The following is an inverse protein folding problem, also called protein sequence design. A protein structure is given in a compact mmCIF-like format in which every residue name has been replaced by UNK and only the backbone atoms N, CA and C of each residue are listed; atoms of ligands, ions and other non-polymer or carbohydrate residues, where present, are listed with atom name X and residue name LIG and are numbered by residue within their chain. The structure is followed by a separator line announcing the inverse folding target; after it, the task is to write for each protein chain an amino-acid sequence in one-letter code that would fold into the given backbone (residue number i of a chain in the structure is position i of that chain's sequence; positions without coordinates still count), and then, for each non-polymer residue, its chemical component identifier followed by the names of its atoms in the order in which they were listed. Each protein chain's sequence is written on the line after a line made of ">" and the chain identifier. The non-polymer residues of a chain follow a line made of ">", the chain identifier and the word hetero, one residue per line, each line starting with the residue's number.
data_IF_262930697687
#
_entry.id   IF_262930697687
#
_cell.length_a   1.000
_cell.length_b   1.000
_cell.length_c   1.000
_cell.angle_alpha   90.00
_cell.angle_beta   90.00
_cell.angle_gamma   90.00
#
_symmetry.space_group_name_H-M   'P 1'
#
loop_
_entity.id
_entity.type
_entity.pdbx_description
1 polymer ?
#
# COMPACT_ATOMS: atom_id res chain seq x y z
N UNK A 1 5.95 9.85 8.60
CA UNK A 1 6.17 8.53 7.55
C UNK A 1 5.26 9.10 6.23
N UNK A 2 5.30 8.81 4.92
CA UNK A 2 4.75 9.40 3.64
C UNK A 2 3.68 7.91 3.49
N UNK A 3 3.01 8.42 3.10
CA UNK A 3 1.57 7.42 3.01
C UNK A 3 1.23 7.31 1.60
N UNK A 4 1.21 6.37 0.93
CA UNK A 4 0.52 6.46 -0.55
C UNK A 4 -0.90 5.72 -0.03
N UNK A 5 -1.74 6.44 -0.65
CA UNK A 5 -3.44 5.58 -0.85
C UNK A 5 -3.62 5.33 -2.64
N UNK A 6 -4.42 3.87 -2.48
CA UNK A 6 -4.03 3.41 -4.36
C UNK A 6 -5.52 2.63 -4.11
N UNK A 7 -6.19 3.40 -5.00
CA UNK A 7 -7.80 2.53 -5.72
C UNK A 7 -7.86 2.06 -6.96
N UNK A 8 -8.16 0.45 -7.01
CA UNK A 8 -8.21 0.23 -8.72
C UNK A 8 -9.52 0.25 -8.93
N UNK A 9 -10.14 0.22 -10.28
CA UNK A 9 -11.07 0.49 -10.65
C UNK A 9 -12.83 0.45 -10.21
N UNK A 10 -12.88 -0.82 -9.61
CA UNK A 10 -14.28 -1.46 -9.01
C UNK A 10 -14.22 0.04 -7.77
N UNK A 11 -13.38 0.28 -6.96
CA UNK A 11 -13.80 1.06 -6.48
C UNK A 11 -13.04 2.20 -6.19
N UNK A 12 -12.93 2.76 -7.27
CA UNK A 12 -12.42 4.45 -7.96
C UNK A 12 -13.60 5.40 -7.20
N UNK A 13 -15.03 5.05 -7.19
CA UNK A 13 -15.74 6.40 -6.71
C UNK A 13 -15.93 6.40 -5.33
N UNK A 14 -15.09 5.34 -4.31
CA UNK A 14 -15.17 5.39 -3.41
C UNK A 14 -13.55 6.37 -2.90
N UNK A 15 -12.20 6.95 -3.47
CA UNK A 15 -11.22 7.10 -2.77
C UNK A 15 -11.13 8.21 -1.83
N UNK A 16 -12.26 9.26 -2.96
CA UNK A 16 -12.47 11.10 -2.03
C UNK A 16 -12.85 10.41 -0.14
N UNK A 17 -13.43 9.34 -0.16
CA UNK A 17 -14.12 8.90 1.35
C UNK A 17 -12.82 8.44 2.07
N UNK A 18 -12.25 7.07 1.08
CA UNK A 18 -10.97 6.54 1.97
C UNK A 18 -9.92 7.89 1.90
N UNK A 19 -9.34 8.43 1.09
CA UNK A 19 -8.57 9.14 1.11
C UNK A 19 -9.29 10.91 2.52
N UNK A 20 -9.93 11.30 2.66
CA UNK A 20 -10.74 11.77 3.74
C UNK A 20 -10.31 11.65 4.91
N UNK A 21 -10.78 10.24 5.11
CA UNK A 21 -10.28 9.25 6.07
C UNK A 21 -9.24 9.03 6.57
N UNK A 22 -8.31 8.94 5.69
CA UNK A 22 -6.93 8.63 6.07
C UNK A 22 -6.38 9.75 6.25
N UNK A 23 -6.52 10.39 5.69
CA UNK A 23 -5.48 12.53 5.72
C UNK A 23 -5.92 12.90 6.85
N UNK A 24 -6.96 12.73 7.70
CA UNK A 24 -7.66 12.96 8.95
C UNK A 24 -6.36 12.78 10.25
N UNK A 25 -6.65 10.98 10.13
CA UNK A 25 -5.84 10.53 11.22
C UNK A 25 -4.42 10.93 10.99
N UNK A 26 -3.67 10.64 9.54
CA UNK A 26 -2.48 11.28 9.02
C UNK A 26 -2.01 13.27 9.62
N UNK A 27 -2.94 13.86 9.38
CA UNK A 27 -2.51 15.18 9.76
C UNK A 27 -2.22 14.88 11.49
N UNK A 28 -3.27 14.57 12.12
CA UNK A 28 -2.61 14.43 13.78
C UNK A 28 -1.90 13.84 14.10
N UNK A 29 -1.27 12.73 12.94
CA UNK A 29 0.39 12.05 13.24
C UNK A 29 1.15 13.14 12.60
N UNK A 30 1.31 13.98 11.74
CA UNK A 30 2.22 14.85 11.18
C UNK A 30 2.62 14.09 10.12
N UNK A 31 2.04 12.73 9.33
CA UNK A 31 2.29 12.35 8.23
C UNK A 31 1.64 12.98 6.90
N UNK A 32 2.16 12.45 5.64
CA UNK A 32 2.36 12.74 4.37
C UNK A 32 1.39 11.68 3.85
N UNK A 33 0.18 12.41 3.41
CA UNK A 33 -0.23 11.30 2.12
C UNK A 33 -0.61 11.78 0.82
N UNK A 34 0.05 10.94 0.09
CA UNK A 34 0.03 11.32 -1.51
C UNK A 34 -0.96 9.62 -1.96
N UNK A 35 -1.96 10.23 -2.49
CA UNK A 35 -3.04 10.22 -2.97
C UNK A 35 -2.74 9.60 -4.56
N UNK A 36 -2.56 8.36 -5.39
CA UNK A 36 -2.10 8.04 -6.55
C UNK A 36 -3.17 7.50 -7.23
N UNK A 37 -4.37 8.09 -6.66
CA UNK A 37 -5.80 7.66 -7.26
C UNK A 37 -6.04 5.98 -7.33
N UNK A 38 -6.85 5.54 -8.30
CA UNK A 38 -7.50 6.20 -9.28
C UNK A 38 -8.18 7.47 -8.10
N UNK A 39 -9.21 8.13 -8.70
CA UNK A 39 -10.06 9.09 -8.40
C UNK A 39 -11.14 9.50 -8.40
N UNK A 40 -12.23 8.55 -9.09
CA UNK A 40 -13.49 8.16 -9.59
C UNK A 40 -13.98 9.03 -11.05
N UNK A 41 -12.82 9.66 -11.53
CA UNK A 41 -12.97 10.40 -12.56
C UNK A 41 -13.22 9.36 -13.64
N UNK A 42 -14.62 10.26 -14.90
CA UNK A 42 -14.21 9.71 -16.13
C UNK A 42 -13.09 9.72 -17.20
N UNK A 43 -12.97 8.69 -17.76
CA UNK A 43 -11.74 8.77 -18.47
C UNK A 43 -9.99 9.09 -17.98
N UNK A 44 -10.38 8.79 -16.33
CA UNK A 44 -8.84 8.68 -16.00
C UNK A 44 -8.26 7.43 -16.24
N UNK A 45 -7.06 7.64 -15.82
CA UNK A 45 -6.15 6.34 -15.97
C UNK A 45 -6.48 5.31 -15.24
N UNK A 46 -6.71 3.93 -15.74
CA UNK A 46 -6.93 2.66 -15.21
C UNK A 46 -6.43 2.02 -14.66
N UNK A 47 -6.76 1.59 -13.07
CA UNK A 47 -5.99 0.65 -12.68
C UNK A 47 -6.50 -0.69 -11.79
N UNK A 48 -6.35 -1.60 -12.59
CA UNK A 48 -6.62 -2.91 -11.41
C UNK A 48 -5.86 -3.55 -10.45
N UNK A 49 -6.57 -4.20 -9.09
CA UNK A 49 -5.92 -4.96 -8.19
C UNK A 49 -4.53 -5.41 -8.25
N UNK A 50 -4.18 -5.79 -9.58
CA UNK A 50 -3.15 -5.97 -9.88
C UNK A 50 -1.89 -4.92 -9.77
N UNK A 51 -2.52 -4.26 -11.23
CA UNK A 51 -1.66 -2.78 -11.39
C UNK A 51 -1.62 -2.04 -10.00
N UNK A 52 -2.69 -2.33 -8.56
CA UNK A 52 -2.48 -1.85 -7.48
C UNK A 52 -0.88 -2.17 -6.74
N UNK A 53 -0.99 -3.70 -6.99
CA UNK A 53 0.34 -4.53 -6.19
C UNK A 53 1.56 -4.04 -6.78
N UNK A 54 1.72 -3.84 -8.66
CA UNK A 54 2.90 -3.49 -8.94
C UNK A 54 3.14 -1.97 -8.82
N UNK A 55 2.06 -1.06 -8.45
CA UNK A 55 2.53 0.73 -8.08
C UNK A 55 3.05 0.59 -6.84
N UNK A 56 2.20 -0.10 -5.39
CA UNK A 56 2.47 -0.31 -4.14
C UNK A 56 4.41 -0.43 -4.48
N UNK A 57 4.69 -1.80 -4.84
CA UNK A 57 5.59 -2.22 -4.92
C UNK A 57 7.01 -1.31 -5.66
N UNK A 58 6.81 -1.01 -6.56
CA UNK A 58 7.42 0.50 -6.92
C UNK A 58 7.62 0.98 -5.84
N UNK A 59 6.67 1.86 -5.58
CA UNK A 59 6.57 3.06 -4.40
C UNK A 59 7.87 2.98 -3.12
N UNK A 60 7.30 1.40 -2.47
CA UNK A 60 7.98 0.87 -1.50
C UNK A 60 9.27 0.45 -1.51
N UNK A 61 9.47 -0.26 -2.80
CA UNK A 61 11.18 -0.68 -3.15
C UNK A 61 11.66 0.46 -3.69
N UNK A 62 11.30 1.76 -4.13
CA UNK A 62 11.95 3.11 -4.42
C UNK A 62 12.44 3.70 -3.07
N UNK A 63 11.47 3.93 -2.21
CA UNK A 63 11.04 4.40 -1.09
C UNK A 63 11.03 5.62 -1.29
N UNK A 64 9.46 5.63 -2.32
CA UNK A 64 9.12 7.04 -2.48
C UNK A 64 7.55 7.13 -0.98
N UNK A 65 7.07 6.09 -0.94
CA UNK A 65 6.77 6.20 0.74
C UNK A 65 7.18 5.03 1.57
N UNK A 66 6.70 5.28 2.68
CA UNK A 66 7.15 4.21 3.81
C UNK A 66 6.30 3.08 3.90
N UNK A 67 4.56 3.85 3.22
CA UNK A 67 3.35 2.97 3.77
C UNK A 67 2.10 2.58 2.64
N UNK A 68 1.55 2.21 2.32
CA UNK A 68 0.34 1.70 1.11
C UNK A 68 -0.62 1.32 1.79
N UNK A 69 -1.37 2.18 1.84
CA UNK A 69 -2.95 1.66 2.16
C UNK A 69 -3.51 1.60 0.39
N UNK A 70 -4.42 0.35 0.38
CA UNK A 70 -5.17 0.07 -0.98
C UNK A 70 -6.24 -0.90 -0.32
N UNK A 71 -7.12 -1.47 -1.52
CA UNK A 71 -7.99 -2.47 -1.20
C UNK A 71 -8.87 -2.37 -2.32
N UNK A 72 -10.03 -3.49 -2.58
CA UNK A 72 -10.82 -3.47 -3.99
C UNK A 72 -12.21 -4.06 -2.95
N UNK A 73 -13.08 -4.41 -3.84
CA UNK A 73 -14.47 -4.91 -3.62
C UNK A 73 -14.28 -5.57 -1.88
N UNK A 74 -13.64 -6.58 -2.13
CA UNK A 74 -13.08 -7.61 -0.86
C UNK A 74 -11.83 -7.45 0.02
N UNK A 75 -10.60 -6.47 -0.59
CA UNK A 75 -9.27 -6.31 -0.04
C UNK A 75 -8.45 -7.77 -0.56
N UNK A 76 -9.17 -8.85 -0.99
CA UNK A 76 -8.48 -10.02 -1.32
C UNK A 76 -7.55 -9.72 -2.48
N UNK A 77 -8.12 -9.49 -3.81
CA UNK A 77 -7.00 -9.18 -4.81
C UNK A 77 -5.86 -8.42 -4.62
N UNK A 78 -6.04 -7.24 -4.00
CA UNK A 78 -4.85 -6.33 -3.74
C UNK A 78 -4.12 -6.62 -2.66
N UNK A 79 -4.48 -7.60 -1.71
CA UNK A 79 -3.32 -7.88 -0.36
C UNK A 79 -2.72 -9.35 -1.44
N UNK A 80 -3.29 -9.93 -2.55
CA UNK A 80 -2.70 -11.16 -3.09
C UNK A 80 -2.05 -10.52 -3.93
N UNK A 81 -2.11 -9.62 -4.93
CA UNK A 81 -1.01 -8.62 -5.61
C UNK A 81 -0.09 -8.17 -4.84
N UNK A 82 -0.51 -7.73 -4.48
CA UNK A 82 1.25 -6.59 -3.28
C UNK A 82 1.91 -7.77 -2.67
N UNK A 83 1.35 -8.95 -2.05
CA UNK A 83 2.03 -9.98 -1.59
C UNK A 83 3.10 -10.70 -2.08
N UNK A 84 2.89 -11.01 -3.96
CA UNK A 84 3.10 -11.65 -4.85
C UNK A 84 5.06 -10.40 -5.37
N UNK A 85 4.79 -9.23 -4.23
CA UNK A 85 6.54 -8.72 -4.94
C UNK A 85 7.25 -9.06 -4.06
N UNK A 86 8.66 -8.28 -4.53
CA UNK A 86 9.63 -8.08 -3.22
C UNK A 86 9.44 -6.95 -2.39
N UNK A 87 9.91 -7.23 -1.22
CA UNK A 87 9.74 -5.57 -0.31
C UNK A 87 8.40 -5.66 0.19
N UNK A 88 7.77 -5.84 -0.07
CA UNK A 88 5.88 -5.79 0.69
C UNK A 88 5.69 -6.79 1.65
N UNK A 89 5.01 -6.30 2.31
CA UNK A 89 4.13 -6.75 3.55
C UNK A 89 2.97 -5.95 3.29
N UNK A 90 1.77 -6.96 2.70
CA UNK A 90 0.47 -6.62 2.81
C UNK A 90 0.00 -6.95 4.12
N UNK A 91 -1.16 -6.63 5.10
CA UNK A 91 -1.90 -7.10 5.53
C UNK A 91 -3.55 -6.99 4.97
N UNK A 92 -4.34 -7.83 5.40
CA UNK A 92 -5.79 -7.69 5.34
C UNK A 92 -6.61 -7.35 6.99
N UNK A 93 -7.00 -6.27 6.27
CA UNK A 93 -8.16 -5.44 8.19
C UNK A 93 -9.53 -5.50 7.38
N UNK A 94 -10.02 -5.91 8.44
CA UNK A 94 -11.65 -5.70 8.61
C UNK A 94 -11.96 -4.34 9.24
N UNK A 95 -11.25 -4.58 10.55
CA UNK A 95 -12.15 -3.99 11.51
C UNK A 95 -10.92 -3.06 12.19
N UNK A 96 -10.53 -2.01 13.55
CA UNK A 96 -9.55 -1.60 13.97
C UNK A 96 -8.62 -2.79 14.78
N UNK A 97 -9.32 -3.74 15.27
CA UNK A 97 -7.97 -4.87 15.91
C UNK A 97 -7.65 -5.24 15.12
N UNK A 98 -7.78 -5.58 13.76
CA UNK A 98 -6.78 -6.41 12.88
C UNK A 98 -5.62 -5.37 12.65
N UNK A 99 -5.57 -4.03 11.80
CA UNK A 99 -5.07 -2.93 11.84
C UNK A 99 -4.66 -2.48 13.18
N UNK A 100 -4.58 -2.77 13.92
CA UNK A 100 -3.74 -2.72 15.32
C UNK A 100 -3.29 -4.13 15.57
N UNK A 101 -3.27 -5.32 15.65
CA UNK A 101 -2.49 -6.39 15.29
C UNK A 101 -1.28 -6.75 14.09
N UNK A 102 -1.62 -6.31 12.94
CA UNK A 102 -1.09 -6.53 12.04
C UNK A 102 0.11 -5.04 11.68
N UNK A 103 0.26 -4.02 12.66
CA UNK A 103 0.96 -3.16 12.42
C UNK A 103 1.80 -3.73 14.00
N UNK A 104 1.40 -4.22 15.09
CA UNK A 104 2.35 -4.89 16.17
C UNK A 104 3.21 -5.93 16.10
N UNK A 105 2.25 -7.16 15.05
CA UNK A 105 2.98 -8.34 15.14
C UNK A 105 3.72 -8.77 13.88
N UNK A 106 3.15 -7.72 12.98
CA UNK A 106 3.65 -8.16 11.64
C UNK A 106 4.81 -6.93 10.89
N UNK A 107 4.48 -6.29 11.54
CA UNK A 107 5.03 -4.51 11.22
C UNK A 107 5.48 -4.30 9.74
N UNK A 108 4.18 -5.09 8.93
CA UNK A 108 4.45 -4.71 7.45
C UNK A 108 3.96 -3.31 7.07
N UNK A 109 4.30 -3.15 5.62
CA UNK A 109 4.65 -2.04 4.83
C UNK A 109 3.18 -1.46 3.84
N UNK A 110 2.26 -2.36 4.11
CA UNK A 110 0.71 -1.84 3.00
C UNK A 110 -0.26 -3.16 4.01
N UNK A 111 -1.17 -2.38 4.15
CA UNK A 111 -2.66 -2.88 4.07
C UNK A 111 -3.72 -2.72 3.16
N UNK A 112 -4.56 -3.84 2.77
CA UNK A 112 -5.56 -4.10 1.98
C UNK A 112 -6.73 -4.15 2.92
N UNK A 113 -8.10 -3.02 2.43
CA UNK A 113 -9.49 -2.91 3.45
C UNK A 113 -10.15 -3.44 2.09
N UNK A 114 -11.41 -4.15 2.54
CA UNK A 114 -12.29 -4.17 2.16
C UNK A 114 -13.09 -2.68 1.57
N UNK A 115 -13.34 -2.25 0.50
CA UNK A 115 -14.46 -1.20 -0.21
C UNK A 115 -15.95 -1.13 -0.47
N UNK A 116 -16.12 -2.96 -0.20
CA UNK A 116 -17.69 -2.88 -1.08
C UNK A 116 -18.03 -4.38 -0.11
N UNK A 117 -17.74 -5.17 0.12
CA UNK A 117 -17.56 -6.32 1.27
C UNK A 117 -18.17 -5.85 2.87
N UNK A 118 -19.07 -5.49 3.10
CA UNK A 118 -19.37 -5.01 4.34
C UNK A 118 -19.34 -3.65 4.32
N UNK A 119 -19.11 -2.97 3.84
CA UNK A 119 -19.01 -1.32 3.58
C UNK A 119 -20.08 -0.98 3.21
N UNK A 120 -21.10 -0.38 4.22
CA UNK A 120 -22.13 -0.10 4.64
C UNK A 120 -22.48 1.31 5.33
N UNK A 121 -23.61 1.47 6.10
CA UNK A 121 -23.49 2.73 6.96
C UNK A 121 -22.73 2.92 7.85
N UNK A 122 -21.72 3.78 8.34
CA UNK A 122 -20.38 4.28 9.35
C UNK A 122 -19.63 3.42 8.54
N UNK A 123 -19.39 2.88 7.86
CA UNK A 123 -18.13 1.93 6.99
C UNK A 123 -16.63 3.24 6.80
N UNK A 124 -17.02 4.46 6.75
CA UNK A 124 -15.94 5.85 7.19
C UNK A 124 -15.44 5.61 8.56
N UNK A 125 -16.69 5.67 9.26
CA UNK A 125 -16.10 5.58 10.57
C UNK A 125 -14.99 4.64 10.63
N UNK A 126 -15.63 3.34 10.63
CA UNK A 126 -14.69 1.98 10.72
C UNK A 126 -13.13 2.25 10.13
N UNK A 127 -13.13 2.99 8.87
CA UNK A 127 -12.17 3.37 7.98
C UNK A 127 -11.57 4.05 9.11
N UNK A 128 -11.96 5.15 9.26
CA UNK A 128 -10.88 6.08 10.54
C UNK A 128 -10.59 5.61 11.82
N UNK A 129 -11.27 4.50 12.54
CA UNK A 129 -11.28 3.73 13.54
C UNK A 129 -9.72 3.00 12.98
N UNK A 130 -9.95 2.07 11.76
CA UNK A 130 -8.91 1.03 11.59
C UNK A 130 -7.85 1.96 11.15
N UNK A 131 -7.61 3.20 10.62
CA UNK A 131 -6.14 4.47 10.63
C UNK A 131 -5.71 4.84 11.64
N UNK A 132 -6.46 4.94 12.92
CA UNK A 132 -6.64 5.36 14.07
C UNK A 132 -5.37 4.56 15.07
N UNK A 133 -5.67 3.42 14.89
CA UNK A 133 -5.27 2.16 15.29
C UNK A 133 -3.91 1.20 14.52
N UNK A 134 -3.61 1.93 13.24
CA UNK A 134 -2.86 1.14 12.51
C UNK A 134 -1.69 1.84 13.23
N UNK A 135 -1.69 3.17 13.29
CA UNK A 135 -0.54 4.23 13.17
C UNK A 135 -0.64 4.12 15.05
N UNK A 136 -1.05 3.75 16.09
CA UNK A 136 -1.12 4.05 17.04
C UNK A 136 0.39 4.36 18.09
N UNK A 137 0.77 3.39 17.62
CA UNK A 137 1.90 3.05 18.19
C UNK A 137 3.04 2.85 16.73
N UNK A 138 4.18 3.05 17.67
CA UNK A 138 5.83 2.01 16.36
C UNK A 138 5.21 0.91 16.30
N UNK A 139 5.49 0.92 14.78
CA UNK A 139 5.00 -1.04 14.02
C UNK A 139 6.18 -1.77 14.56
N UNK A 140 5.70 -3.32 14.65
CA UNK A 140 6.51 -3.87 15.62
C UNK A 140 6.87 -3.88 16.70
N UNK A 141 6.21 -3.38 17.59
CA UNK A 141 5.63 -3.79 18.56
C UNK A 141 5.54 -4.71 20.09
N UNK A 142 4.94 -6.06 19.16
CA UNK A 142 4.15 -7.10 19.66
C UNK A 142 3.01 -7.17 19.97
N UNK A 143 2.27 -7.69 20.34
CA UNK A 143 1.33 -8.46 20.66
C UNK A 143 0.66 -9.83 21.03
N UNK A 144 1.17 -10.25 22.04
CA UNK A 144 0.72 -9.67 23.48
C UNK A 144 2.10 -9.25 24.05
N UNK A 145 1.83 -8.04 24.50
CA UNK A 145 3.64 -8.04 24.63
C UNK A 145 4.76 -8.71 24.94
N UNK A 146 4.39 -10.03 25.63
CA UNK A 146 5.79 -10.94 25.77
C UNK A 146 5.64 -11.70 25.09
N UNK A 147 5.27 -11.17 23.65
CA UNK A 147 5.37 -12.25 22.33
C UNK A 147 6.52 -11.18 21.65
N UNK A 148 6.65 -10.27 21.63
CA UNK A 148 7.22 -8.76 20.85
C UNK A 148 8.75 -9.59 20.34
N UNK A 149 9.35 -10.41 21.15
CA UNK A 149 10.67 -10.86 20.39
C UNK A 149 10.92 -12.14 19.35
N UNK A 150 9.57 -13.14 19.64
CA UNK A 150 9.55 -14.00 18.61
C UNK A 150 9.06 -13.30 17.75
N UNK A 151 8.13 -13.19 17.71
CA UNK A 151 7.09 -12.07 16.33
C UNK A 151 8.56 -10.90 16.08
N UNK A 152 9.35 -10.36 16.08
CA UNK A 152 9.98 -9.22 15.61
C UNK A 152 11.16 -10.28 15.36
N UNK A 153 11.09 -11.51 15.70
CA UNK A 153 12.30 -12.37 14.77
C UNK A 153 11.49 -12.74 13.74
N UNK A 154 10.16 -13.29 13.73
CA UNK A 154 9.70 -14.41 12.53
C UNK A 154 9.54 -13.34 11.33
N UNK A 155 9.54 -12.15 11.95
CA UNK A 155 8.71 -10.70 10.77
C UNK A 155 10.42 -11.03 10.00
N UNK A 156 11.40 -10.54 10.97
CA UNK A 156 12.77 -10.78 10.26
C UNK A 156 13.29 -11.77 9.25
N UNK A 157 12.99 -13.02 9.84
CA UNK A 157 12.80 -14.71 9.10
C UNK A 157 11.90 -14.80 7.61
N UNK A 158 10.74 -13.84 7.92
CA UNK A 158 9.80 -13.58 6.85
C UNK A 158 10.22 -13.15 5.73
N UNK A 159 11.25 -11.40 5.90
CA UNK A 159 11.66 -11.04 4.89
C UNK A 159 13.24 -11.73 4.46
N UNK A 160 13.79 -12.32 4.83
CA UNK A 160 15.20 -13.56 4.93
C UNK A 160 14.36 -14.12 3.16
N UNK A 161 13.37 -14.71 4.37
CA UNK A 161 12.64 -15.67 2.80
C UNK A 161 12.32 -15.25 1.24
N UNK A 162 11.49 -13.97 1.83
CA UNK A 162 11.13 -13.18 0.32
C UNK A 162 12.23 -12.89 -0.33
N UNK A 163 13.65 -12.58 0.01
CA UNK A 163 14.59 -12.43 -0.43
C UNK A 163 15.28 -13.81 -1.43
N UNK A 164 14.90 -15.08 -1.52
CA UNK A 164 15.28 -16.26 -1.86
C UNK A 164 13.92 -16.22 -2.39
N UNK A 165 12.52 -15.80 -2.49
CA UNK A 165 11.51 -16.60 -3.32
C UNK A 165 10.96 -15.59 -4.37
N UNK A 166 11.67 -14.21 -4.14
CA UNK A 166 11.41 -12.89 -4.96
C UNK A 166 12.52 -13.10 -6.13
N UNK A 167 12.48 -12.56 -7.43
CA UNK A 167 13.42 -11.72 -8.08
C UNK A 167 13.66 -10.31 -7.71
N UNK A 168 14.53 -9.45 -8.00
CA UNK A 168 14.18 -7.71 -7.47
C UNK A 168 13.81 -7.07 -8.18
N UNK A 169 13.37 -6.13 -7.54
CA UNK A 169 12.05 -5.36 -8.20
C UNK A 169 12.92 -4.53 -9.71
N UNK A 170 13.94 -4.30 -9.81
CA UNK A 170 14.36 -4.07 -10.96
C UNK A 170 14.29 -4.62 -11.97
N UNK A 171 14.80 -5.93 -12.40
CA UNK A 171 14.81 -7.57 -12.90
C UNK A 171 13.03 -7.37 -13.35
N UNK A 172 12.23 -6.96 -12.19
CA UNK A 172 10.72 -7.32 -12.65
C UNK A 172 10.33 -6.50 -13.37
N UNK A 173 10.49 -5.09 -12.93
CA UNK A 173 10.49 -4.13 -14.31
C UNK A 173 10.76 -3.69 -15.33
N UNK A 174 11.69 -4.86 -15.44
CA UNK A 174 12.63 -5.00 -16.89
C UNK A 174 11.62 -5.87 -17.67
N UNK A 175 11.29 -7.42 -17.07
CA UNK A 175 10.66 -8.51 -17.44
C UNK A 175 9.32 -8.39 -17.11
N UNK A 176 8.44 -7.60 -17.23
CA UNK A 176 6.93 -7.63 -16.85
C UNK A 176 6.65 -7.20 -18.22
N UNK A 177 5.56 -7.19 -18.68
CA UNK A 177 4.55 -6.34 -19.80
C UNK A 177 4.71 -4.91 -19.83
N UNK A 178 5.04 -4.19 -20.74
CA UNK A 178 6.13 -3.01 -20.63
C UNK A 178 4.57 -2.08 -20.80
N UNK A 179 3.62 -2.40 -21.78
CA UNK A 179 2.40 -1.71 -21.71
C UNK A 179 1.49 -1.81 -20.28
N UNK A 180 1.10 -2.62 -19.67
CA UNK A 180 1.01 -2.80 -18.28
C UNK A 180 2.17 -2.20 -17.32
N UNK A 181 3.32 -2.10 -17.32
CA UNK A 181 4.00 -1.30 -16.34
C UNK A 181 3.44 -0.04 -16.97
N UNK A 182 3.51 0.81 -18.19
CA UNK A 182 3.11 1.69 -18.15
C UNK A 182 1.89 2.83 -18.02
N UNK A 183 1.22 1.33 -18.33
CA UNK A 183 -0.23 1.72 -17.76
C UNK A 183 -0.95 1.99 -16.03
N UNK A 184 0.37 1.08 -15.61
CA UNK A 184 0.36 1.26 -13.86
C UNK A 184 0.92 2.59 -13.65
N UNK A 185 1.89 3.10 -14.04
CA UNK A 185 2.41 4.63 -14.17
C UNK A 185 1.64 5.99 -14.37
N UNK A 186 0.71 5.60 -14.99
CA UNK A 186 0.34 6.77 -16.32
C UNK A 186 -0.97 7.64 -15.20
N UNK A 187 -0.90 7.04 -14.53
CA UNK A 187 -2.04 8.19 -13.26
C UNK A 187 -1.29 9.98 -13.12
N UNK A 188 -2.14 10.45 -12.85
CA UNK A 188 -2.19 12.00 -13.93
C UNK A 188 -0.92 12.64 -12.98
N UNK A 189 -0.95 11.98 -11.14
CA UNK A 189 0.10 12.75 -10.18
C UNK A 189 1.44 11.82 -10.25
N UNK A 190 1.44 10.62 -11.08
CA UNK A 190 2.21 10.01 -10.27
C UNK A 190 3.78 10.22 -10.35
N UNK A 191 4.25 11.15 -11.79
CA UNK A 191 5.42 11.45 -11.67
C UNK A 191 5.87 12.73 -10.92
N UNK A 192 4.63 13.40 -10.91
CA UNK A 192 5.09 14.53 -9.64
C UNK A 192 5.06 13.94 -8.50
N UNK A 193 4.82 13.10 -7.65
CA UNK A 193 4.54 12.32 -6.30
C UNK A 193 5.80 11.30 -6.29
N UNK A 194 5.88 10.54 -7.47
CA UNK A 194 7.09 9.71 -7.45
C UNK A 194 8.55 10.26 -7.65
N UNK A 195 8.83 10.61 -8.74
CA UNK A 195 9.99 11.77 -8.81
C UNK A 195 10.59 12.65 -7.40
N UNK A 196 9.68 13.20 -7.20
CA UNK A 196 9.65 13.95 -5.65
C UNK A 196 10.42 13.31 -4.66
N UNK A 197 10.03 12.16 -4.65
CA UNK A 197 9.94 11.17 -2.81
C UNK A 197 11.28 9.86 -2.88
N UNK A 198 11.09 9.47 -4.62
CA UNK A 198 12.08 8.86 -4.97
C UNK A 198 13.67 8.80 -4.57
N UNK A 199 14.20 7.67 -3.57
CA UNK A 199 15.11 7.27 -3.10
C UNK A 199 16.47 6.30 -3.63
N UNK A 200 15.79 5.79 -4.73
CA UNK A 200 16.57 4.69 -5.66
C UNK A 200 16.47 5.24 -7.05
N UNK A 201 17.56 5.65 -7.38
CA UNK A 201 18.24 6.13 -8.51
C UNK A 201 17.89 5.23 -9.73
N UNK A 202 18.46 4.24 -9.72
CA UNK A 202 18.37 2.70 -10.83
C UNK A 202 17.07 2.60 -10.72
N UNK A 203 16.00 2.56 -9.79
CA UNK A 203 14.25 2.89 -10.29
C UNK A 203 13.99 3.69 -11.19
N UNK A 204 14.43 4.92 -10.49
CA UNK A 204 14.09 5.96 -10.72
C UNK A 204 14.58 6.73 -12.63
N UNK A 205 15.43 5.87 -12.71
CA UNK A 205 15.91 6.51 -14.20
C UNK A 205 15.43 5.46 -15.41
N UNK A 206 15.02 3.64 -14.53
CA UNK A 206 14.36 2.93 -15.61
C UNK A 206 12.75 3.19 -15.40
N UNK A 207 11.86 3.92 -14.36
CA UNK A 207 10.47 4.48 -14.88
C UNK A 207 10.73 5.44 -15.53
N UNK A 208 12.00 6.84 -15.70
CA UNK A 208 11.67 7.43 -16.21
C UNK A 208 11.98 7.08 -17.92
N UNK A 209 12.84 6.23 -18.47
CA UNK A 209 12.98 5.43 -19.37
C UNK A 209 11.55 5.40 -20.25
N UNK A 210 10.88 4.54 -19.55
CA UNK A 210 9.40 4.06 -20.22
C UNK A 210 8.16 5.12 -19.79
N UNK A 211 8.23 6.05 -19.36
CA UNK A 211 7.44 7.05 -19.58
C UNK A 211 7.63 8.07 -20.92
#
# INVERSE_FOLDING_TARGET
>A
MRIALINENSQAAKNAIIYESLKSVADEKGYEVFNYGMYGKDGESQLTYVQNGLLAAILLNAKAVDFVVTGCGTGEGAMVALNSFPGVVCGLAVEPTDAYLFSQINGGNALSIPYAKGFGWGAELNLRLMFERLFAEEMGGGYPKERVIPEQRNARILNDIKKITHTDMLTILKEIDQDFLKETIAGEKFKDYFFANCQDQEIADYIQSVL
#
